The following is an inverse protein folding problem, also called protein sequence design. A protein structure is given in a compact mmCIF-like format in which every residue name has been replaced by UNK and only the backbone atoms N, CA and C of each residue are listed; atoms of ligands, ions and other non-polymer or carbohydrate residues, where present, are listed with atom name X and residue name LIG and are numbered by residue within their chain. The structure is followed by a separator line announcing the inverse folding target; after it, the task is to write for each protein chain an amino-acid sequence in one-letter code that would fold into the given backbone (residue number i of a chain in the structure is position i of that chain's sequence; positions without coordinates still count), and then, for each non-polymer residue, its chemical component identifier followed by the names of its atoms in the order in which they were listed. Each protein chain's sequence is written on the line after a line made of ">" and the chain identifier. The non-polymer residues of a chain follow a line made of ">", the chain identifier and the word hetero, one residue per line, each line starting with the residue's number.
data_IF_004047985503
#
_entry.id   IF_004047985503
#
_cell.length_a   1.000
_cell.length_b   1.000
_cell.length_c   1.000
_cell.angle_alpha   90.00
_cell.angle_beta   90.00
_cell.angle_gamma   90.00
#
_symmetry.space_group_name_H-M   'P 1'
#
loop_
_entity.id
_entity.type
_entity.pdbx_description
1 polymer ?
#
# COMPACT_ATOMS: atom_id res chain seq x y z
N UNK A 1 -8.18 29.16 35.48
CA UNK A 1 -9.13 28.25 34.03
C UNK A 1 -8.76 27.68 33.11
N UNK A 2 -7.87 27.88 32.63
CA UNK A 2 -7.24 27.54 31.42
C UNK A 2 -6.18 26.09 31.60
N UNK A 3 -5.35 26.21 32.78
CA UNK A 3 -4.80 25.27 33.51
C UNK A 3 -5.79 23.80 33.75
N UNK A 4 -6.51 24.21 34.59
CA UNK A 4 -7.42 22.84 35.05
C UNK A 4 -8.68 22.60 33.22
N UNK A 5 -8.45 22.73 32.61
CA UNK A 5 -8.86 22.73 31.13
C UNK A 5 -7.97 21.94 30.59
N UNK A 6 -6.39 22.26 30.68
CA UNK A 6 -5.20 21.43 29.80
C UNK A 6 -5.09 20.22 30.64
N UNK A 7 -5.71 20.16 31.87
CA UNK A 7 -4.82 18.84 32.49
C UNK A 7 -5.73 17.88 32.62
N UNK A 8 -7.53 17.87 32.66
CA UNK A 8 -8.47 17.33 31.45
C UNK A 8 -8.69 16.80 30.62
N UNK A 9 -7.80 17.45 29.56
CA UNK A 9 -7.54 17.06 28.38
C UNK A 9 -6.39 16.11 28.52
N UNK A 10 -5.57 15.86 29.29
CA UNK A 10 -4.52 15.18 29.65
C UNK A 10 -4.95 14.17 29.86
N UNK A 11 -5.85 14.03 30.81
CA UNK A 11 -6.58 12.50 31.55
C UNK A 11 -7.27 11.99 30.32
N UNK A 12 -7.70 12.56 29.40
CA UNK A 12 -8.95 11.88 28.44
C UNK A 12 -8.05 11.46 27.40
N UNK A 13 -6.70 12.02 27.05
CA UNK A 13 -5.82 11.39 26.11
C UNK A 13 -4.84 10.06 26.80
N UNK A 14 -4.83 10.68 28.09
CA UNK A 14 -4.29 8.68 28.77
C UNK A 14 -5.12 8.21 28.76
N UNK A 15 -6.17 8.07 29.00
CA UNK A 15 -7.53 7.21 29.80
C UNK A 15 -7.69 6.69 28.01
N UNK A 16 -8.16 7.42 26.89
CA UNK A 16 -8.85 6.87 26.02
C UNK A 16 -7.23 6.36 25.42
N UNK A 17 -6.17 6.56 25.32
CA UNK A 17 -5.08 5.55 24.70
C UNK A 17 -4.86 4.22 25.89
N UNK A 18 -5.17 3.72 26.74
CA UNK A 18 -5.34 3.04 27.77
C UNK A 18 -6.10 2.33 27.15
N UNK A 19 -7.45 2.86 26.94
CA UNK A 19 -8.99 2.04 25.92
C UNK A 19 -8.43 1.52 24.44
N UNK A 20 -7.54 2.07 23.93
CA UNK A 20 -7.69 1.92 22.59
C UNK A 20 -6.04 0.64 22.72
N UNK A 21 -5.37 0.89 23.84
CA UNK A 21 -4.33 -0.09 23.76
C UNK A 21 -5.02 -1.21 23.93
N UNK A 22 -6.02 -1.54 24.76
CA UNK A 22 -6.90 -2.46 25.35
C UNK A 22 -7.90 -3.21 24.41
N UNK A 23 -8.11 -2.69 23.64
CA UNK A 23 -9.76 -2.44 22.41
C UNK A 23 -8.96 -1.49 21.43
N UNK A 24 -8.69 -1.88 19.94
CA UNK A 24 -8.32 -0.86 19.09
C UNK A 24 -9.73 -0.46 18.31
N UNK A 25 -10.91 -1.12 18.57
CA UNK A 25 -12.55 -1.55 18.04
C UNK A 25 -13.22 -0.41 18.95
N UNK A 26 -12.37 0.16 20.01
CA UNK A 26 -13.29 1.20 20.93
C UNK A 26 -13.75 2.64 20.25
N UNK A 27 -14.53 2.70 19.58
CA UNK A 27 -15.27 3.53 18.91
C UNK A 27 -15.19 4.89 19.81
N UNK A 28 -15.86 5.04 20.58
CA UNK A 28 -15.77 5.65 21.93
C UNK A 28 -14.71 6.60 22.51
N UNK A 29 -13.74 5.59 22.51
CA UNK A 29 -12.27 6.04 22.90
C UNK A 29 -11.71 7.27 21.53
N UNK A 30 -11.88 6.39 20.14
CA UNK A 30 -11.36 6.43 19.42
C UNK A 30 -11.87 8.61 19.00
N UNK A 31 -13.37 8.46 18.69
CA UNK A 31 -14.65 9.55 18.71
C UNK A 31 -13.83 10.53 19.64
N UNK A 32 -13.51 10.41 20.67
CA UNK A 32 -13.42 11.26 22.25
C UNK A 32 -11.62 11.68 21.67
N UNK A 33 -10.91 11.53 20.88
CA UNK A 33 -9.84 12.18 20.66
C UNK A 33 -10.39 12.83 19.41
N UNK A 34 -11.12 12.20 18.44
CA UNK A 34 -11.16 12.93 17.36
C UNK A 34 -11.94 14.31 18.17
N UNK A 35 -12.76 14.58 18.82
CA UNK A 35 -13.65 15.61 19.67
C UNK A 35 -12.47 16.60 19.71
N UNK A 36 -11.33 15.67 20.54
CA UNK A 36 -10.28 16.98 21.48
C UNK A 36 -9.52 17.07 20.75
N UNK A 37 -9.14 16.37 19.36
CA UNK A 37 -8.77 16.99 18.40
C UNK A 37 -9.10 18.38 17.51
N UNK A 38 -10.59 18.20 17.48
CA UNK A 38 -11.25 19.44 16.80
C UNK A 38 -11.42 20.80 17.55
N UNK A 39 -11.15 20.36 19.21
CA UNK A 39 -11.18 21.31 19.72
C UNK A 39 -9.98 22.81 19.41
N UNK A 40 -8.74 22.37 18.70
CA UNK A 40 -7.74 23.27 18.26
C UNK A 40 -8.15 23.77 16.60
N UNK A 41 -8.65 23.14 16.43
CA UNK A 41 -9.04 23.78 14.23
C UNK A 41 -9.51 25.15 14.75
N UNK A 42 -10.18 25.78 15.30
CA UNK A 42 -10.21 27.52 15.18
C UNK A 42 -9.08 27.97 16.07
N UNK A 43 -8.43 27.67 16.58
CA UNK A 43 -7.29 27.81 17.46
C UNK A 43 -6.25 28.18 16.54
N UNK A 44 -4.52 28.80 17.10
CA UNK A 44 -3.53 28.61 16.68
C UNK A 44 -3.34 27.71 15.62
N UNK A 45 -2.68 28.11 14.82
CA UNK A 45 -2.13 26.87 13.06
C UNK A 45 -1.69 25.94 13.78
N UNK A 46 -0.23 26.94 14.63
CA UNK A 46 0.75 26.25 14.63
C UNK A 46 0.49 24.99 15.84
N UNK A 47 -0.22 25.11 16.39
CA UNK A 47 -0.60 24.11 18.19
C UNK A 47 -1.39 22.96 17.41
N UNK A 48 -2.33 23.62 16.57
CA UNK A 48 -2.95 22.14 15.96
C UNK A 48 -2.13 21.66 14.88
N UNK A 49 -1.33 21.83 14.17
CA UNK A 49 -0.14 20.80 13.31
C UNK A 49 0.41 20.46 14.72
N UNK A 50 1.14 20.66 15.42
CA UNK A 50 1.75 20.04 16.38
C UNK A 50 1.08 19.07 17.27
N UNK A 51 -0.33 19.12 17.64
CA UNK A 51 -1.46 17.99 17.95
C UNK A 51 -1.64 17.17 16.92
N UNK A 52 -1.75 17.55 15.88
CA UNK A 52 -2.20 16.45 15.04
C UNK A 52 -0.75 15.13 14.51
N UNK A 53 0.62 16.21 14.53
CA UNK A 53 1.88 15.45 14.57
C UNK A 53 1.63 14.39 15.79
N UNK A 54 1.20 14.42 16.68
CA UNK A 54 1.78 13.94 17.50
C UNK A 54 0.62 12.70 17.84
N UNK A 55 -0.62 13.19 16.91
CA UNK A 55 -1.74 12.07 17.05
C UNK A 55 -1.15 11.11 16.45
N UNK A 56 -0.96 11.46 14.98
CA UNK A 56 -0.29 10.67 13.90
C UNK A 56 0.52 9.53 14.63
N UNK A 57 1.56 10.41 15.76
CA UNK A 57 2.77 9.30 16.13
C UNK A 57 2.17 8.29 16.93
N UNK A 58 1.04 8.68 17.64
CA UNK A 58 0.62 7.77 18.50
C UNK A 58 -0.51 7.07 17.74
N UNK A 59 -0.44 7.36 16.81
CA UNK A 59 -1.91 6.33 15.15
C UNK A 59 -0.60 5.02 15.21
N UNK A 60 0.33 5.60 14.16
CA UNK A 60 1.35 4.62 13.90
C UNK A 60 1.82 4.06 14.94
N UNK A 61 2.09 4.50 15.98
CA UNK A 61 2.48 3.64 17.15
C UNK A 61 1.97 2.28 17.36
N UNK A 62 0.91 2.29 17.10
CA UNK A 62 -0.77 1.18 16.98
C UNK A 62 -0.30 0.25 16.16
N UNK A 63 -0.36 0.81 14.63
CA UNK A 63 -0.66 0.38 13.44
C UNK A 63 0.77 -0.38 13.07
N UNK A 64 2.31 -0.01 13.81
CA UNK A 64 3.53 -0.50 13.82
C UNK A 64 4.06 -1.26 14.88
N UNK A 65 3.37 -1.47 15.43
CA UNK A 65 3.34 -2.44 17.36
C UNK A 65 3.26 -3.68 16.67
N UNK A 66 4.07 -4.56 17.73
CA UNK A 66 3.54 -6.57 17.39
C UNK A 66 2.19 -6.78 18.00
N UNK A 67 0.94 -5.63 18.41
CA UNK A 67 -0.19 -5.93 19.08
C UNK A 67 -1.25 -6.29 17.98
N UNK A 68 -0.70 -7.78 16.83
CA UNK A 68 -1.41 -8.24 15.69
C UNK A 68 -3.11 -7.86 15.77
N UNK A 69 -3.96 -7.28 16.85
CA UNK A 69 -5.21 -6.70 16.58
C UNK A 69 -5.37 -5.20 16.41
N UNK A 70 -4.29 -4.45 16.40
CA UNK A 70 -3.75 -3.14 16.24
C UNK A 70 -3.83 -2.94 14.90
N UNK A 71 -2.35 -3.36 14.45
CA UNK A 71 -1.88 -3.42 12.69
C UNK A 71 -2.80 -3.98 12.01
N UNK A 72 -4.34 -4.22 12.00
CA UNK A 72 -5.36 -4.39 10.77
C UNK A 72 -6.45 -4.01 11.44
N UNK A 73 -6.65 -3.28 12.56
CA UNK A 73 -8.11 -2.22 13.20
C UNK A 73 -8.52 -1.42 11.88
N UNK A 74 -9.18 -1.45 11.57
CA UNK A 74 -10.40 -0.72 10.43
C UNK A 74 -10.41 0.74 11.49
N UNK A 75 -10.70 0.65 12.30
CA UNK A 75 -10.93 2.13 13.39
C UNK A 75 -9.65 2.78 13.55
N UNK A 76 -8.35 1.77 13.34
CA UNK A 76 -7.00 2.68 14.29
C UNK A 76 -6.87 2.94 12.51
N UNK A 77 -7.06 2.23 11.32
CA UNK A 77 -6.60 3.13 10.19
C UNK A 77 -7.55 3.92 9.69
N UNK A 78 -8.90 4.47 9.90
CA UNK A 78 -9.76 5.11 9.41
C UNK A 78 -9.43 6.43 10.50
N UNK A 79 -8.95 6.45 11.45
CA UNK A 79 -8.73 7.52 12.23
C UNK A 79 -7.27 7.64 11.89
N UNK A 80 -6.59 7.33 11.50
CA UNK A 80 -5.28 7.68 10.55
C UNK A 80 -5.25 8.87 9.26
N UNK A 81 -6.62 7.92 8.59
CA UNK A 81 -6.73 8.98 7.17
C UNK A 81 -7.82 10.27 7.74
N UNK A 82 -8.62 10.53 8.58
CA UNK A 82 -8.64 11.58 9.44
C UNK A 82 -7.88 12.37 9.68
N UNK A 83 -7.00 11.79 10.41
CA UNK A 83 -5.82 12.93 10.87
C UNK A 83 -5.13 13.97 9.36
N UNK A 84 -4.93 12.84 8.71
CA UNK A 84 -3.92 12.92 7.13
C UNK A 84 -4.96 14.37 6.40
N UNK A 85 -6.60 13.92 6.60
CA UNK A 85 -7.21 14.72 5.88
C UNK A 85 -7.36 16.15 6.40
N UNK A 86 -6.89 16.02 7.38
CA UNK A 86 -7.30 17.20 8.39
C UNK A 86 -5.67 17.93 8.14
N UNK A 87 -5.04 17.32 7.98
CA UNK A 87 -2.95 18.01 7.90
C UNK A 87 -3.43 18.38 6.08
N UNK A 88 -3.81 17.58 5.47
CA UNK A 88 -4.26 18.22 3.73
C UNK A 88 -4.90 19.47 3.93
N UNK A 89 -6.02 19.51 4.74
CA UNK A 89 -6.65 20.89 4.69
C UNK A 89 -6.29 21.75 5.46
N UNK A 90 -5.04 21.82 5.87
CA UNK A 90 -3.93 22.95 6.25
C UNK A 90 -3.01 22.85 5.36
N UNK A 91 -2.83 22.19 4.31
CA UNK A 91 -2.18 22.86 2.95
C UNK A 91 -1.25 22.15 3.28
N UNK A 92 -0.62 21.07 3.96
CA UNK A 92 0.42 20.25 4.43
C UNK A 92 1.09 19.33 3.54
N UNK A 93 2.12 19.40 2.73
CA UNK A 93 2.62 18.43 1.80
C UNK A 93 2.81 16.81 2.72
N UNK A 94 2.79 16.09 2.27
CA UNK A 94 2.88 14.68 3.18
C UNK A 94 3.59 13.68 2.37
N UNK A 95 4.52 12.81 3.11
CA UNK A 95 5.80 12.13 1.97
C UNK A 95 4.96 10.81 2.31
N UNK A 96 4.38 10.42 0.91
CA UNK A 96 3.60 8.96 0.66
C UNK A 96 5.32 8.07 0.98
N UNK A 97 6.06 8.35 0.29
CA UNK A 97 7.61 7.32 0.61
C UNK A 97 7.41 7.01 1.75
N UNK A 98 7.43 8.29 3.13
CA UNK A 98 8.16 7.93 4.45
C UNK A 98 7.24 7.01 4.74
N UNK A 99 6.22 7.45 4.87
CA UNK A 99 4.57 6.73 5.13
C UNK A 99 4.94 5.03 4.78
N UNK A 100 5.18 4.87 3.50
CA UNK A 100 5.25 3.22 2.80
C UNK A 100 6.32 2.45 3.68
N UNK A 101 7.49 3.25 3.93
CA UNK A 101 8.45 2.46 5.08
C UNK A 101 8.31 2.25 5.99
N UNK A 102 7.80 3.39 6.78
CA UNK A 102 7.68 3.46 8.38
C UNK A 102 6.66 3.10 8.69
N UNK A 103 5.31 2.86 8.14
CA UNK A 103 4.09 2.24 8.35
C UNK A 103 3.69 1.37 7.84
N UNK A 104 3.54 1.37 6.38
CA UNK A 104 2.88 0.52 5.72
C UNK A 104 3.56 -1.10 5.31
N UNK A 105 4.81 -0.72 5.30
CA UNK A 105 5.99 -2.36 5.11
C UNK A 105 5.89 -2.83 6.67
N UNK A 106 5.73 -1.77 7.83
CA UNK A 106 5.91 -2.62 8.87
C UNK A 106 4.76 -3.00 9.37
N UNK A 107 3.69 -2.90 9.22
CA UNK A 107 2.48 -3.19 9.41
C UNK A 107 2.08 -4.39 8.61
N UNK A 108 2.82 -4.43 7.43
CA UNK A 108 2.19 -5.69 6.31
C UNK A 108 3.18 -6.51 6.99
N UNK A 109 4.64 -6.16 7.42
CA UNK A 109 5.33 -7.62 8.40
C UNK A 109 5.18 -8.05 8.82
N UNK A 110 4.16 -7.18 9.73
CA UNK A 110 3.88 -7.63 11.15
C UNK A 110 2.76 -8.78 10.92
N UNK A 111 1.96 -8.38 10.09
CA UNK A 111 0.46 -9.03 9.70
C UNK A 111 0.47 -9.76 7.78
N UNK A 112 0.92 -10.51 7.84
CA UNK A 112 1.53 -11.34 6.31
C UNK A 112 -0.12 -10.80 6.10
N UNK A 113 -0.29 -10.28 4.66
CA UNK A 113 -1.40 -10.20 3.80
C UNK A 113 -2.14 -8.88 4.00
N UNK A 114 -1.42 -8.01 4.79
CA UNK A 114 -2.58 -6.82 5.48
C UNK A 114 -3.23 -5.58 4.45
N UNK A 115 -4.60 -6.05 4.01
CA UNK A 115 -4.98 -5.36 3.25
C UNK A 115 -5.01 -4.23 3.64
N UNK A 116 -5.85 -3.64 5.42
CA UNK A 116 -5.91 -2.54 5.02
C UNK A 116 -4.34 -1.73 5.08
N UNK A 117 -3.55 -2.24 5.58
CA UNK A 117 -1.92 -1.38 5.50
C UNK A 117 -1.88 -0.82 3.72
N UNK A 118 -2.08 -2.24 2.84
CA UNK A 118 -1.77 -2.00 1.33
C UNK A 118 -3.27 -1.06 0.82
N UNK A 119 -4.36 -1.21 1.66
CA UNK A 119 -5.30 -0.29 0.98
C UNK A 119 -5.14 1.33 1.40
N UNK A 120 -4.87 1.36 2.83
CA UNK A 120 -4.55 2.37 3.48
C UNK A 120 -3.12 3.15 2.12
N UNK A 121 -2.40 2.50 1.71
CA UNK A 121 -1.14 3.21 0.91
C UNK A 121 -1.83 3.75 -0.29
N UNK A 122 -2.60 2.73 -1.66
CA UNK A 122 -3.39 3.41 -1.99
C UNK A 122 -4.06 4.40 -1.92
N UNK A 123 -5.28 4.31 -1.00
CA UNK A 123 -5.67 5.82 -0.70
C UNK A 123 -4.49 6.84 -0.61
N UNK A 124 -3.32 6.80 -0.03
CA UNK A 124 -2.31 7.68 0.12
C UNK A 124 -1.85 8.07 -1.43
N UNK A 125 -1.58 7.04 -2.22
CA UNK A 125 -1.71 8.00 -3.51
C UNK A 125 -2.51 8.29 -4.23
N UNK A 126 -3.97 7.97 -4.29
CA UNK A 126 -4.98 8.68 -4.48
C UNK A 126 -5.09 10.23 -4.02
N UNK A 127 -4.98 10.73 -2.92
CA UNK A 127 -5.12 11.60 -2.15
C UNK A 127 -3.88 13.08 -2.14
N UNK A 128 -2.77 12.15 -1.85
CA UNK A 128 -1.54 12.77 -1.97
C UNK A 128 -0.44 12.98 -3.21
N UNK A 129 -0.41 12.12 -3.87
CA UNK A 129 0.01 11.81 -4.93
C UNK A 129 -0.59 13.00 -6.50
N UNK A 130 -0.42 14.09 -6.59
CA UNK A 130 -0.46 15.01 -7.64
C UNK A 130 -0.33 14.74 -9.26
N UNK A 131 0.63 13.85 -9.72
CA UNK A 131 1.06 13.55 -10.45
C UNK A 131 0.10 13.15 -11.69
N UNK A 132 -0.89 13.09 -11.34
CA UNK A 132 -2.46 12.96 -12.20
C UNK A 132 -3.29 14.06 -12.73
N UNK A 133 -2.88 15.57 -11.61
CA UNK A 133 -3.12 16.97 -11.49
C UNK A 133 -2.41 18.00 -12.03
N UNK A 134 -1.11 17.89 -11.71
CA UNK A 134 0.25 18.74 -12.12
C UNK A 134 0.57 18.57 -13.96
N UNK A 135 0.70 19.53 -14.26
CA UNK A 135 1.20 19.45 -16.23
C UNK A 135 2.73 18.80 -15.89
N UNK A 136 2.89 18.52 -16.97
CA UNK A 136 3.96 17.45 -17.38
C UNK A 136 5.26 17.89 -17.05
N UNK A 137 5.86 18.53 -16.12
CA UNK A 137 7.04 19.66 -16.03
C UNK A 137 7.30 18.86 -14.65
N UNK A 138 6.05 18.33 -13.72
CA UNK A 138 6.98 17.52 -11.89
C UNK A 138 7.77 16.77 -12.20
N UNK A 139 8.60 16.66 -13.08
CA UNK A 139 9.92 15.47 -12.72
C UNK A 139 10.33 14.50 -11.60
N UNK A 140 9.76 15.47 -10.60
CA UNK A 140 10.23 14.93 -9.25
C UNK A 140 9.03 14.09 -8.42
N UNK A 141 7.43 14.49 -8.96
CA UNK A 141 6.19 13.74 -8.75
C UNK A 141 6.43 12.33 -9.44
N UNK A 142 7.15 12.52 -10.93
CA UNK A 142 6.67 10.92 -11.28
C UNK A 142 8.37 10.39 -10.86
N UNK A 143 9.38 10.75 -9.81
CA UNK A 143 10.52 10.48 -10.12
C UNK A 143 9.97 9.47 -8.28
N UNK A 144 9.46 10.23 -7.63
CA UNK A 144 8.90 9.84 -6.48
C UNK A 144 8.01 8.21 -6.50
N UNK A 145 6.57 8.07 -7.46
CA UNK A 145 6.38 7.82 -7.99
C UNK A 145 6.97 6.68 -8.09
N UNK A 146 8.36 5.97 -9.39
CA UNK A 146 8.72 5.07 -9.63
C UNK A 146 9.39 4.57 -8.45
N UNK A 147 10.21 5.65 -7.98
CA UNK A 147 10.55 4.69 -6.44
C UNK A 147 9.69 4.08 -5.59
N UNK A 148 8.85 4.69 -5.33
CA UNK A 148 7.40 4.31 -4.42
C UNK A 148 7.51 2.61 -5.29
N UNK A 149 7.57 2.49 -6.64
CA UNK A 149 6.84 1.34 -7.02
C UNK A 149 8.55 0.33 -7.33
N UNK A 150 9.59 0.82 -7.32
CA UNK A 150 10.84 -0.11 -6.83
C UNK A 150 10.28 -0.77 -5.47
N UNK A 151 10.45 -0.19 -4.76
CA UNK A 151 10.43 -0.23 -2.86
C UNK A 151 9.12 -1.40 -3.02
N UNK A 152 8.01 -1.17 -3.53
CA UNK A 152 6.61 -2.18 -3.45
C UNK A 152 7.05 -3.47 -4.39
N UNK A 153 8.23 -3.16 -5.41
CA UNK A 153 8.69 -4.62 -6.27
C UNK A 153 9.41 -5.53 -4.97
N UNK A 154 10.23 -4.51 -4.54
CA UNK A 154 11.32 -5.33 -3.32
C UNK A 154 11.14 -6.21 -2.32
N UNK A 155 9.67 -5.24 -1.98
CA UNK A 155 8.60 -5.84 -1.06
C UNK A 155 8.13 -7.46 -1.45
N UNK A 156 7.70 -7.37 -2.52
CA UNK A 156 6.74 -8.33 -3.29
C UNK A 156 8.13 -9.56 -3.85
N UNK A 157 9.02 -9.20 -3.82
CA UNK A 157 10.16 -10.04 -4.15
C UNK A 157 10.46 -10.66 -3.07
N UNK A 158 10.59 -10.26 -1.79
CA UNK A 158 10.99 -10.60 -0.32
C UNK A 158 9.85 -11.78 0.56
N UNK A 159 8.59 -11.42 -0.58
CA UNK A 159 7.31 -11.55 0.67
C UNK A 159 6.63 -12.13 -0.89
N UNK A 160 6.84 -13.43 -1.21
CA UNK A 160 6.05 -13.89 -2.47
C UNK A 160 4.52 -14.00 -2.22
N UNK A 161 4.29 -14.95 -0.79
CA UNK A 161 3.10 -14.89 -0.46
C UNK A 161 1.94 -13.74 -0.26
N UNK A 162 2.82 -12.78 -0.53
CA UNK A 162 1.69 -11.73 -0.24
C UNK A 162 0.70 -10.91 -1.43
N UNK A 163 -0.17 -11.76 -1.06
CA UNK A 163 -1.54 -11.06 -2.08
C UNK A 163 -1.51 -9.54 -2.36
N UNK A 164 -1.49 -9.05 -1.00
CA UNK A 164 -2.12 -7.46 -0.75
C UNK A 164 -0.94 -6.68 -1.63
N UNK A 165 0.43 -7.26 -1.41
CA UNK A 165 1.27 -6.41 -1.54
C UNK A 165 1.77 -6.46 -3.24
N UNK A 166 1.16 -7.32 -4.07
CA UNK A 166 1.44 -7.89 -5.34
C UNK A 166 0.09 -7.19 -5.81
N UNK A 167 -1.14 -6.78 -5.23
CA UNK A 167 -2.68 -6.56 -5.52
C UNK A 167 -1.87 -5.23 -5.91
N UNK A 168 -0.77 -4.52 -4.38
CA UNK A 168 -0.59 -2.95 -5.07
C UNK A 168 0.02 -2.54 -5.80
N UNK A 169 0.84 -3.72 -5.99
CA UNK A 169 1.94 -3.53 -7.48
C UNK A 169 1.16 -3.39 -8.53
N UNK A 170 0.33 -4.22 -8.58
CA UNK A 170 -0.57 -4.29 -10.38
C UNK A 170 -1.06 -2.41 -9.92
N UNK A 171 -1.42 -2.23 -8.69
CA UNK A 171 -2.26 -0.95 -8.89
C UNK A 171 -0.81 0.28 -9.34
N UNK A 172 0.24 0.17 -8.77
CA UNK A 172 1.67 1.20 -9.27
C UNK A 172 1.88 1.27 -10.94
N UNK A 173 1.73 -0.20 -11.03
CA UNK A 173 2.04 -0.67 -12.68
C UNK A 173 1.27 -0.27 -13.38
N UNK A 174 -0.29 0.07 -13.42
CA UNK A 174 -1.44 0.35 -13.91
C UNK A 174 -1.74 1.68 -14.05
N UNK A 175 -0.92 2.48 -13.25
CA UNK A 175 -1.10 3.61 -12.79
C UNK A 175 0.07 4.53 -12.70
N UNK A 176 1.14 3.40 -14.00
CA UNK A 176 2.54 4.76 -14.18
C UNK A 176 1.50 6.28 -14.80
N UNK A 177 2.43 6.88 -14.49
CA UNK A 177 2.42 8.30 -14.89
C UNK A 177 2.51 8.67 -16.58
N UNK A 178 1.78 9.78 -17.46
CA UNK A 178 1.84 10.27 -18.67
C UNK A 178 3.29 9.72 -19.12
N UNK A 179 3.60 8.87 -19.45
CA UNK A 179 5.13 8.51 -20.04
C UNK A 179 4.52 7.66 -21.45
N UNK A 180 5.21 7.69 -21.99
CA UNK A 180 4.79 6.91 -23.72
C UNK A 180 4.55 5.50 -23.36
N UNK A 181 3.87 4.81 -24.00
CA UNK A 181 3.19 4.17 -24.21
C UNK A 181 4.47 2.90 -24.20
N UNK A 182 5.66 3.27 -25.25
CA UNK A 182 6.33 2.12 -24.93
C UNK A 182 7.18 2.39 -23.76
N UNK A 183 7.98 3.29 -22.93
CA UNK A 183 8.37 3.76 -21.48
C UNK A 183 7.59 2.56 -20.76
N UNK A 184 6.27 3.12 -20.48
CA UNK A 184 5.38 2.09 -19.85
C UNK A 184 5.47 0.11 -19.74
N UNK A 185 5.45 -0.19 -20.87
CA UNK A 185 5.48 -1.63 -21.83
C UNK A 185 7.35 -1.83 -21.19
N UNK A 186 8.03 -1.08 -21.45
CA UNK A 186 9.45 -1.85 -21.35
C UNK A 186 9.26 -1.59 -19.51
N UNK A 187 8.98 -0.81 -18.98
CA UNK A 187 9.18 -0.90 -17.22
C UNK A 187 8.15 -2.12 -16.77
N UNK A 188 7.34 -2.30 -17.27
CA UNK A 188 6.48 -3.33 -17.11
C UNK A 188 6.71 -4.67 -17.19
N UNK A 189 6.99 -4.41 -18.34
CA UNK A 189 7.88 -6.22 -18.70
C UNK A 189 9.37 -6.11 -17.93
N UNK A 190 10.09 -5.30 -18.20
CA UNK A 190 11.43 -5.31 -16.71
C UNK A 190 11.02 -6.15 -15.49
N UNK A 191 9.78 -5.04 -14.85
CA UNK A 191 9.79 -5.51 -13.30
C UNK A 191 8.65 -7.08 -13.52
N UNK A 192 7.93 -7.27 -14.55
CA UNK A 192 7.50 -8.95 -14.73
C UNK A 192 8.91 -10.02 -14.70
N UNK A 193 9.77 -9.60 -15.47
CA UNK A 193 10.87 -10.36 -15.83
C UNK A 193 11.61 -10.69 -14.67
N UNK A 194 11.73 -9.61 -13.57
CA UNK A 194 12.53 -9.82 -12.19
C UNK A 194 11.84 -10.93 -11.56
N UNK A 195 10.28 -10.67 -11.33
CA UNK A 195 9.62 -11.48 -10.52
C UNK A 195 8.91 -12.63 -11.38
N UNK A 196 9.33 -13.22 -12.68
CA UNK A 196 9.41 -14.25 -12.87
C UNK A 196 10.75 -14.97 -12.93
N UNK A 197 11.51 -14.54 -13.54
CA UNK A 197 13.41 -14.51 -12.44
C UNK A 197 13.60 -15.48 -11.54
N UNK A 198 13.19 -14.71 -10.65
CA UNK A 198 12.87 -15.30 -9.06
C UNK A 198 11.97 -16.24 -9.12
N UNK A 199 10.82 -16.54 -9.22
CA UNK A 199 10.24 -17.95 -9.56
C UNK A 199 10.17 -18.85 -10.03
N UNK A 200 11.28 -18.68 -11.18
CA UNK A 200 11.83 -20.05 -11.60
C UNK A 200 12.70 -20.45 -10.83
N UNK A 201 13.78 -19.21 -10.16
CA UNK A 201 15.30 -19.60 -9.48
C UNK A 201 15.04 -20.69 -8.39
N UNK A 202 13.80 -20.23 -7.78
CA UNK A 202 13.53 -20.79 -6.33
C UNK A 202 11.90 -21.82 -6.52
N UNK A 203 11.71 -21.54 -7.62
CA UNK A 203 10.41 -22.78 -8.47
C UNK A 203 9.33 -22.57 -7.24
N UNK A 204 8.89 -20.84 -7.45
CA UNK A 204 7.71 -20.73 -6.77
C UNK A 204 6.12 -20.45 -7.28
N UNK A 205 5.63 -21.38 -6.44
CA UNK A 205 4.07 -21.92 -6.54
C UNK A 205 3.13 -21.30 -5.86
N UNK A 206 3.36 -20.33 -5.47
CA UNK A 206 2.77 -19.10 -4.47
C UNK A 206 1.03 -18.31 -5.76
N UNK A 207 0.03 -18.52 -4.91
CA UNK A 207 -1.18 -17.80 -5.95
C UNK A 207 -1.11 -16.80 -5.98
N UNK A 208 -0.26 -15.85 -5.20
CA UNK A 208 -0.18 -14.54 -5.36
C UNK A 208 1.20 -14.00 -6.56
N UNK A 209 1.94 -14.51 -6.20
CA UNK A 209 3.36 -14.35 -7.62
C UNK A 209 1.99 -14.92 -8.96
N UNK A 210 1.48 -15.65 -9.22
CA UNK A 210 0.88 -16.14 -10.45
C UNK A 210 -0.24 -15.53 -11.03
N UNK A 211 -0.90 -14.98 -10.21
CA UNK A 211 -1.94 -13.93 -10.08
C UNK A 211 -1.55 -12.60 -10.16
N UNK A 212 -0.26 -12.31 -10.17
CA UNK A 212 0.12 -10.93 -10.64
C UNK A 212 1.27 -11.25 -12.04
N UNK A 213 1.55 -12.22 -12.00
CA UNK A 213 2.34 -12.47 -13.55
C UNK A 213 0.89 -12.79 -14.43
N UNK A 214 0.26 -13.53 -14.47
CA UNK A 214 -1.19 -13.96 -15.34
C UNK A 214 -1.89 -12.69 -15.70
N UNK A 215 -2.00 -11.78 -14.65
CA UNK A 215 -2.66 -9.98 -14.96
C UNK A 215 -1.69 -9.57 -16.00
N UNK A 216 -0.58 -9.30 -15.57
CA UNK A 216 0.76 -8.29 -16.19
C UNK A 216 0.62 -8.86 -17.67
N UNK A 217 0.75 -10.16 -18.01
CA UNK A 217 0.83 -10.84 -18.91
C UNK A 217 -0.53 -10.72 -20.13
N UNK A 218 -1.45 -10.77 -19.25
CA UNK A 218 -2.77 -10.82 -20.14
C UNK A 218 -3.08 -9.16 -20.34
N UNK A 219 -2.40 -8.05 -19.65
CA UNK A 219 -2.87 -6.73 -19.71
C UNK A 219 -1.58 -6.70 -21.60
N UNK A 220 -2.47 -5.01 -22.04
CA UNK A 220 -1.49 -4.59 -23.13
C UNK A 220 -0.39 -4.17 -22.54
N UNK A 221 0.18 -4.06 -21.70
CA UNK A 221 1.76 -3.59 -21.20
C UNK A 221 2.55 -3.94 -21.02
N UNK A 222 2.77 -5.05 -21.82
CA UNK A 222 3.74 -5.83 -21.76
C UNK A 222 4.09 -6.42 -22.77
N UNK A 223 6.03 -6.82 -23.57
CA UNK A 223 6.29 -7.08 -24.84
C UNK A 223 5.84 -8.66 -24.79
N UNK A 224 5.42 -9.52 -25.84
CA UNK A 224 5.73 -10.62 -26.35
C UNK A 224 6.72 -11.44 -25.59
N UNK A 225 7.71 -10.96 -25.83
CA UNK A 225 8.85 -11.44 -24.67
C UNK A 225 8.73 -12.14 -23.52
N UNK A 226 8.24 -11.52 -22.83
CA UNK A 226 7.70 -11.65 -21.39
C UNK A 226 6.81 -12.27 -21.02
N UNK A 227 5.45 -12.36 -22.49
CA UNK A 227 4.18 -13.69 -22.32
C UNK A 227 4.90 -15.02 -22.95
N UNK A 228 5.83 -14.86 -23.62
CA UNK A 228 6.78 -16.15 -24.14
C UNK A 228 7.50 -16.86 -22.73
N UNK A 229 8.02 -16.20 -22.13
CA UNK A 229 8.82 -16.61 -21.20
C UNK A 229 8.14 -16.83 -19.68
N UNK A 230 6.75 -16.13 -19.55
CA UNK A 230 5.80 -16.52 -18.72
C UNK A 230 5.29 -17.97 -19.10
N UNK A 231 4.74 -18.58 -20.24
CA UNK A 231 4.89 -19.88 -20.63
C UNK A 231 5.41 -20.48 -20.36
N UNK A 232 6.87 -20.42 -20.87
CA UNK A 232 8.10 -21.19 -20.39
C UNK A 232 8.39 -21.09 -18.52
N UNK A 233 7.79 -20.49 -18.33
CA UNK A 233 8.21 -20.52 -16.63
C UNK A 233 7.21 -21.56 -16.16
N UNK A 234 6.35 -21.30 -16.89
CA UNK A 234 4.83 -22.54 -16.09
C UNK A 234 5.38 -23.88 -16.45
N UNK A 235 5.84 -24.34 -17.63
CA UNK A 235 6.08 -25.49 -17.86
C UNK A 235 7.79 -25.75 -17.17
N UNK A 236 8.56 -24.90 -16.99
CA UNK A 236 10.08 -25.53 -16.13
C UNK A 236 9.15 -25.62 -14.79
N UNK A 237 8.56 -24.99 -14.40
CA UNK A 237 8.17 -24.84 -12.78
C UNK A 237 7.01 -26.50 -12.88
N UNK A 238 6.69 -26.47 -13.35
CA UNK A 238 5.34 -28.00 -13.93
C UNK A 238 5.81 -29.13 -13.60
N UNK A 239 6.83 -29.27 -14.05
CA UNK A 239 7.60 -30.36 -14.27
C UNK A 239 8.72 -30.32 -12.86
N UNK A 240 9.41 -29.09 -12.80
CA UNK A 240 10.03 -29.20 -11.46
C UNK A 240 9.55 -29.58 -9.92
N UNK A 241 8.45 -28.98 -9.96
CA UNK A 241 7.21 -28.84 -8.61
C UNK A 241 6.58 -29.22 -9.56
N UNK A 242 5.77 -30.74 -9.24
CA UNK A 242 4.54 -31.00 -9.51
C UNK A 242 3.38 -30.87 -8.46
N UNK A 243 3.49 -30.40 -7.26
CA UNK A 243 2.58 -30.19 -6.37
C UNK A 243 2.03 -28.57 -6.54
N UNK A 244 2.94 -27.94 -7.20
CA UNK A 244 2.44 -26.54 -7.75
C UNK A 244 1.17 -26.05 -9.04
N UNK A 245 1.31 -27.23 -9.87
CA UNK A 245 0.82 -27.73 -10.98
C UNK A 245 -1.21 -27.13 -11.01
N UNK A 246 -1.72 -27.36 -9.99
CA UNK A 246 -2.94 -26.94 -10.20
C UNK A 246 -2.77 -25.21 -10.14
N UNK A 247 -1.76 -24.26 -9.35
CA UNK A 247 -1.85 -23.17 -9.28
C UNK A 247 -1.35 -22.31 -10.44
N UNK A 248 -0.40 -22.99 -11.01
CA UNK A 248 0.15 -22.73 -12.52
C UNK A 248 -0.75 -22.89 -13.62
N UNK A 249 -1.54 -23.79 -13.52
CA UNK A 249 -2.71 -23.96 -14.97
C UNK A 249 -3.87 -23.64 -14.93
N UNK A 250 -4.15 -23.03 -13.44
CA UNK A 250 -4.90 -22.11 -13.64
C UNK A 250 -4.92 -20.74 -13.96
N UNK A 251 -3.54 -20.48 -13.67
CA UNK A 251 -2.23 -19.22 -13.83
C UNK A 251 -2.72 -19.10 -15.66
N UNK A 252 -2.63 -20.30 -16.36
CA UNK A 252 -2.11 -20.18 -17.58
C UNK A 252 -3.62 -20.05 -18.02
N UNK A 253 -4.76 -20.42 -17.67
CA UNK A 253 -6.30 -21.32 -18.40
C UNK A 253 -6.93 -19.68 -18.25
N UNK A 254 -6.28 -19.21 -17.42
CA UNK A 254 -7.24 -17.43 -17.23
C UNK A 254 -6.30 -16.76 -17.98
N UNK A 255 -5.02 -16.93 -18.24
CA UNK A 255 -4.48 -16.21 -19.10
C UNK A 255 -5.30 -15.97 -20.42
N UNK A 256 -5.38 -17.22 -21.34
CA UNK A 256 -5.83 -17.86 -21.91
C UNK A 256 -7.24 -17.33 -22.48
N UNK A 257 -7.87 -17.36 -21.57
CA UNK A 257 -9.25 -16.97 -21.21
C UNK A 257 -9.49 -15.01 -21.57
N UNK A 258 -9.00 -14.62 -20.99
CA UNK A 258 -8.76 -12.99 -21.04
C UNK A 258 -7.74 -12.23 -22.14
N UNK A 259 -7.40 -13.26 -22.60
CA UNK A 259 -6.55 -12.47 -23.93
C UNK A 259 -7.59 -12.32 -25.08
N UNK A 260 -8.68 -13.06 -25.63
CA UNK A 260 -9.36 -12.63 -26.28
C UNK A 260 -10.50 -11.58 -26.18
N UNK A 261 -10.29 -10.97 -24.87
CA UNK A 261 -11.58 -9.86 -24.48
C UNK A 261 -10.28 -8.94 -24.85
N UNK A 262 -9.49 -8.80 -24.91
CA UNK A 262 -8.74 -7.11 -24.62
C UNK A 262 -8.22 -6.91 -26.33
N UNK A 263 -8.75 -7.38 -27.21
CA UNK A 263 -8.19 -7.66 -28.56
C UNK A 263 -9.75 -6.85 -29.51
N UNK A 264 -10.71 -6.51 -28.86
CA UNK A 264 -11.82 -5.56 -29.16
C UNK A 264 -11.47 -4.07 -28.42
#
# INVERSE_FOLDING_TARGET
>A
MKVCDQEKEKELRDATAVMLLLDPEYLTAANTRKRLILRYEGGSRSEFEEFLKNELRFVDGYLTSRLHRHTKSPTVWSHRRWILEKLKDLNMEHDILEDLGSVVLIAAERHPRNYYAWSHMRWLVQVFDNSRTRTADDAKSQSDYLKLTSVVKDWCLKNPSDISGFAFLLFCLFNLGPSSTSARTERCSGICGDVLRLAVSFKWTYESVWVFLRTVVASNICTERTRIEFHQAIETISTARPDGRPVLEAAKEWHQRNQKDLGR
#
